data_IF_873605441690
#
_entry.id   IF_873605441690
#
_cell.length_a   1.000
_cell.length_b   1.000
_cell.length_c   1.000
_cell.angle_alpha   90.00
_cell.angle_beta   90.00
_cell.angle_gamma   90.00
#
_symmetry.space_group_name_H-M   'P 1'
#
loop_
_entity.id
_entity.type
_entity.pdbx_description
1 polymer ?
#
# COMPACT_ATOMS: atom_id res chain seq x y z
N UNK A 1 8.04 -6.42 29.35
CA UNK A 1 9.43 -6.41 28.95
C UNK A 1 10.34 -5.41 27.96
N UNK A 2 11.36 -4.91 28.79
CA UNK A 2 12.33 -4.03 27.98
C UNK A 2 13.77 -5.71 27.31
N UNK A 3 13.94 -4.82 25.89
CA UNK A 3 14.31 -5.68 25.41
C UNK A 3 15.52 -4.33 24.23
N UNK A 4 17.00 -5.06 24.28
CA UNK A 4 17.91 -3.80 23.81
C UNK A 4 17.61 -3.16 22.92
N UNK A 5 18.16 -2.33 22.15
CA UNK A 5 17.08 -1.08 20.82
C UNK A 5 17.78 -2.32 20.00
N UNK A 6 18.87 -3.05 19.71
CA UNK A 6 19.83 -3.80 18.97
C UNK A 6 18.89 -4.80 18.38
N UNK A 7 17.99 -5.38 19.15
CA UNK A 7 17.51 -6.62 19.36
C UNK A 7 15.88 -6.09 18.46
N UNK A 8 15.28 -4.91 19.18
CA UNK A 8 14.09 -4.54 18.20
C UNK A 8 14.06 -3.99 16.49
N UNK A 9 15.27 -3.57 16.49
CA UNK A 9 15.85 -3.33 15.29
C UNK A 9 15.90 -4.57 14.44
N UNK A 10 16.47 -5.27 14.80
CA UNK A 10 16.72 -6.78 14.20
C UNK A 10 15.11 -8.03 14.31
N UNK A 11 14.35 -7.49 15.10
CA UNK A 11 12.86 -7.60 15.35
C UNK A 11 12.18 -7.70 13.84
N UNK A 12 11.81 -6.11 13.84
CA UNK A 12 11.50 -4.82 13.18
C UNK A 12 11.75 -5.52 11.17
N UNK A 13 13.33 -5.30 11.24
CA UNK A 13 14.05 -5.76 10.41
C UNK A 13 13.31 -6.95 9.54
N UNK A 14 13.86 -8.47 10.38
CA UNK A 14 13.41 -9.67 10.33
C UNK A 14 11.54 -9.64 9.91
N UNK A 15 10.95 -8.70 10.61
CA UNK A 15 9.28 -9.30 10.51
C UNK A 15 9.11 -8.60 9.06
N UNK A 16 9.82 -7.22 8.75
CA UNK A 16 9.44 -6.63 7.23
C UNK A 16 10.35 -7.15 6.35
N UNK A 17 11.20 -7.92 6.35
CA UNK A 17 11.74 -8.77 5.28
C UNK A 17 10.62 -10.33 5.14
N UNK A 18 10.59 -10.55 6.30
CA UNK A 18 9.30 -11.94 6.62
C UNK A 18 8.52 -11.71 6.03
N UNK A 19 7.62 -10.51 5.88
CA UNK A 19 6.23 -10.34 5.69
C UNK A 19 6.44 -9.94 4.56
N UNK A 20 6.93 -9.32 4.10
CA UNK A 20 7.23 -8.83 2.39
C UNK A 20 7.35 -10.35 1.87
N UNK A 21 8.23 -11.36 2.13
CA UNK A 21 8.21 -12.78 1.22
C UNK A 21 7.50 -13.67 1.87
N UNK A 22 6.97 -13.65 2.86
CA UNK A 22 6.11 -14.56 3.76
C UNK A 22 4.96 -15.62 2.73
N UNK A 23 4.67 -14.70 1.84
CA UNK A 23 3.17 -15.29 0.87
C UNK A 23 3.96 -16.22 -0.08
N UNK A 24 5.57 -16.39 -0.24
CA UNK A 24 6.25 -17.20 -1.20
C UNK A 24 6.61 -18.87 -0.54
N UNK A 25 6.88 -18.55 0.65
CA UNK A 25 7.32 -19.06 1.85
C UNK A 25 6.15 -20.29 2.38
N UNK A 26 5.27 -19.94 2.62
CA UNK A 26 3.60 -20.17 3.57
C UNK A 26 3.16 -21.48 2.42
N UNK A 27 3.27 -21.05 1.02
CA UNK A 27 3.01 -22.65 0.17
C UNK A 27 3.92 -23.68 -0.29
N UNK A 28 5.20 -23.46 0.31
CA UNK A 28 6.11 -24.87 0.69
C UNK A 28 6.01 -25.30 2.17
N UNK A 29 5.24 -24.62 3.24
CA UNK A 29 4.98 -25.06 5.03
C UNK A 29 4.29 -26.10 5.01
N UNK A 30 5.25 -27.38 5.37
CA UNK A 30 4.68 -28.48 6.01
C UNK A 30 3.37 -28.25 6.87
N UNK A 31 2.22 -28.73 7.06
CA UNK A 31 1.27 -28.44 7.59
C UNK A 31 1.04 -29.32 8.80
N UNK A 32 0.48 -29.39 10.19
CA UNK A 32 -0.25 -30.20 10.76
C UNK A 32 -1.01 -31.53 10.13
N UNK A 33 -1.21 -32.37 10.33
CA UNK A 33 -2.11 -33.32 10.26
C UNK A 33 -3.60 -33.18 10.82
N UNK A 34 -3.12 -32.63 12.31
CA UNK A 34 -4.28 -32.84 13.07
C UNK A 34 -4.72 -31.38 13.68
N UNK A 35 -4.57 -30.34 12.74
CA UNK A 35 -5.16 -28.65 13.25
C UNK A 35 -5.33 -28.45 11.75
N UNK A 36 -6.46 -27.51 11.49
CA UNK A 36 -6.52 -27.07 9.72
C UNK A 36 -5.02 -25.98 9.47
N UNK A 37 -5.40 -25.79 8.48
CA UNK A 37 -4.04 -25.45 7.64
C UNK A 37 -3.74 -23.79 8.28
N UNK A 38 -4.96 -23.50 8.55
CA UNK A 38 -5.17 -22.10 9.15
C UNK A 38 -4.54 -22.13 10.26
N UNK A 39 -4.82 -23.06 11.38
CA UNK A 39 -4.34 -23.49 12.54
C UNK A 39 -2.96 -23.12 13.05
N UNK A 40 -2.38 -24.68 12.25
CA UNK A 40 -1.09 -25.52 12.32
C UNK A 40 -0.37 -24.46 11.91
N UNK A 41 -0.24 -23.14 11.30
CA UNK A 41 1.15 -22.43 10.71
C UNK A 41 1.61 -22.07 11.72
N UNK A 42 2.94 -21.98 11.69
CA UNK A 42 3.93 -21.29 12.46
C UNK A 42 3.23 -19.81 12.46
N UNK A 43 3.17 -19.28 11.35
CA UNK A 43 2.42 -17.68 11.37
C UNK A 43 1.25 -17.62 12.48
N UNK A 44 0.14 -18.38 12.44
CA UNK A 44 -1.18 -18.53 13.41
C UNK A 44 -0.36 -18.79 14.85
N UNK A 45 1.01 -19.03 15.23
CA UNK A 45 1.21 -19.28 16.61
C UNK A 45 2.20 -18.21 16.81
N UNK A 46 2.84 -17.50 15.41
CA UNK A 46 3.81 -16.17 16.34
C UNK A 46 2.16 -14.90 16.14
N UNK A 47 0.94 -15.01 15.70
CA UNK A 47 0.34 -14.18 15.64
C UNK A 47 -0.46 -14.25 17.10
N UNK A 48 -0.53 -15.64 17.69
CA UNK A 48 -1.01 -15.51 18.71
C UNK A 48 -0.02 -15.45 19.90
N UNK A 49 1.10 -15.58 20.06
CA UNK A 49 1.71 -15.23 21.07
C UNK A 49 1.98 -13.77 20.73
N UNK A 50 1.88 -12.74 19.81
CA UNK A 50 2.22 -11.33 20.25
C UNK A 50 1.12 -10.97 20.43
N UNK A 51 -0.63 -11.56 20.82
CA UNK A 51 -1.82 -11.07 21.37
C UNK A 51 -1.47 -11.01 22.74
N UNK A 52 -1.07 -12.37 23.51
CA UNK A 52 -0.57 -12.79 24.65
C UNK A 52 0.42 -11.38 24.95
N UNK A 53 1.31 -11.16 24.31
CA UNK A 53 2.17 -9.82 24.63
C UNK A 53 1.63 -8.88 24.84
N UNK A 54 0.61 -8.28 23.07
CA UNK A 54 -0.19 -7.43 23.63
C UNK A 54 -1.32 -7.36 24.89
N UNK A 55 -1.79 -8.64 25.37
CA UNK A 55 -2.98 -8.47 26.20
C UNK A 55 -2.11 -8.55 27.66
N UNK A 56 -0.94 -9.00 27.72
CA UNK A 56 -0.37 -8.36 29.13
C UNK A 56 0.41 -7.72 29.29
N UNK A 57 0.81 -6.62 28.16
CA UNK A 57 1.53 -4.74 28.23
C UNK A 57 -0.09 -4.23 28.17
N UNK A 58 -1.00 -4.61 27.60
CA UNK A 58 -1.81 -3.57 28.00
C UNK A 58 -2.38 -3.87 29.83
N UNK A 59 -2.49 -4.85 30.55
CA UNK A 59 -2.61 -5.09 31.67
C UNK A 59 -1.56 -4.25 32.72
N UNK A 60 -0.70 -4.25 31.84
CA UNK A 60 0.55 -3.44 32.93
C UNK A 60 0.58 -2.13 32.77
N UNK A 61 -0.64 -1.23 31.59
CA UNK A 61 -0.15 -0.43 31.46
C UNK A 61 0.94 0.79 30.57
N UNK A 62 0.97 1.78 30.20
CA UNK A 62 1.88 1.93 29.66
C UNK A 62 3.04 3.11 30.46
N UNK A 63 4.00 2.08 31.22
CA UNK A 63 4.74 2.36 32.01
C UNK A 63 6.01 3.73 31.03
N UNK A 64 5.49 4.74 31.56
CA UNK A 64 6.29 5.51 30.58
C UNK A 64 7.76 5.76 30.86
N UNK A 65 8.71 5.24 29.72
CA UNK A 65 9.60 4.89 30.08
C UNK A 65 10.77 6.63 29.41
N UNK A 66 10.48 7.26 30.63
CA UNK A 66 11.85 8.27 29.95
C UNK A 66 12.99 8.26 30.87
N UNK A 67 14.13 7.80 30.14
CA UNK A 67 15.29 7.37 30.71
C UNK A 67 15.70 5.79 30.76
N UNK A 68 14.92 4.86 30.48
CA UNK A 68 14.92 3.40 30.00
C UNK A 68 16.22 3.06 29.10
N UNK A 69 17.05 2.40 29.46
CA UNK A 69 18.22 1.94 28.19
C UNK A 69 17.08 0.49 27.75
N UNK A 70 16.82 1.21 26.50
CA UNK A 70 16.04 -0.33 26.12
C UNK A 70 14.56 0.22 25.22
N UNK A 71 13.75 -0.61 24.91
CA UNK A 71 12.18 -0.91 23.92
C UNK A 71 11.25 -1.82 24.94
N UNK A 72 10.19 -1.53 25.02
CA UNK A 72 9.13 -2.16 25.66
C UNK A 72 8.96 -2.95 24.79
N UNK A 73 8.52 -4.79 24.62
CA UNK A 73 8.68 -5.19 23.38
C UNK A 73 7.11 -5.01 23.03
N UNK A 74 6.38 -4.93 24.23
CA UNK A 74 4.76 -3.76 23.81
C UNK A 74 4.78 -2.98 22.76
N UNK A 75 5.23 -2.15 23.00
CA UNK A 75 5.67 -0.88 21.72
C UNK A 75 6.00 -1.44 20.36
N UNK A 76 6.20 -2.90 20.17
CA UNK A 76 6.27 -3.31 18.87
C UNK A 76 5.00 -3.83 18.27
N UNK A 77 4.83 -4.36 18.85
CA UNK A 77 3.76 -5.62 19.31
C UNK A 77 2.37 -4.87 18.17
N UNK A 78 2.10 -3.83 18.33
CA UNK A 78 1.04 -3.18 17.00
C UNK A 78 1.76 -3.24 15.58
N UNK A 79 2.75 -2.97 15.69
CA UNK A 79 3.50 -2.97 13.63
C UNK A 79 3.42 -4.06 13.52
N UNK A 80 4.17 -5.37 14.36
CA UNK A 80 3.82 -6.67 14.25
C UNK A 80 2.53 -7.58 14.11
N UNK A 81 1.64 -7.24 14.79
CA UNK A 81 0.31 -7.29 14.48
C UNK A 81 -0.38 -6.98 12.79
N UNK A 82 0.21 -5.73 13.07
CA UNK A 82 -0.51 -5.25 11.44
C UNK A 82 0.22 -5.98 10.19
N UNK A 83 1.49 -6.31 10.03
CA UNK A 83 2.28 -6.93 9.46
C UNK A 83 1.75 -8.47 9.35
N UNK A 84 1.57 -9.11 10.45
CA UNK A 84 1.51 -10.65 10.55
C UNK A 84 -0.24 -11.01 10.16
N UNK A 85 -0.90 -10.32 10.95
CA UNK A 85 -2.20 -10.56 10.79
C UNK A 85 -2.95 -10.34 9.36
N UNK A 86 -2.39 -9.63 8.88
CA UNK A 86 -2.25 -8.97 7.36
C UNK A 86 -2.17 -10.43 6.70
N UNK A 87 -1.17 -10.61 6.50
CA UNK A 87 -0.82 -11.74 6.00
C UNK A 87 -1.34 -13.13 6.60
N UNK A 88 -1.03 -13.28 7.48
CA UNK A 88 -2.35 -15.05 7.92
C UNK A 88 -3.52 -14.40 7.03
N UNK A 89 -4.33 -13.68 6.94
CA UNK A 89 -5.41 -13.27 6.54
C UNK A 89 -5.43 -13.45 4.84
N UNK A 90 -4.81 -13.05 4.64
CA UNK A 90 -4.70 -12.83 3.03
C UNK A 90 -3.90 -14.15 2.54
N UNK A 91 -3.34 -14.96 3.42
CA UNK A 91 -3.25 -16.35 2.83
C UNK A 91 -4.36 -17.14 3.54
N UNK A 92 -4.80 -17.39 4.09
CA UNK A 92 -5.66 -18.21 4.70
C UNK A 92 -7.52 -17.96 4.68
N UNK A 93 -8.00 -16.56 4.44
CA UNK A 93 -9.18 -16.06 4.43
C UNK A 93 -9.24 -15.71 3.30
N UNK A 94 -8.88 -14.93 2.45
CA UNK A 94 -9.14 -14.58 0.96
C UNK A 94 -9.49 -15.33 0.31
N UNK A 95 -9.22 -16.70 -0.33
CA UNK A 95 -9.13 -17.74 -1.07
C UNK A 95 -10.71 -18.18 -0.77
N UNK A 96 -10.47 -18.85 0.69
CA UNK A 96 -11.89 -19.59 1.10
C UNK A 96 -13.06 -18.52 0.80
N UNK A 97 -13.20 -17.19 1.48
CA UNK A 97 -14.09 -16.18 1.43
C UNK A 97 -14.48 -15.81 0.24
N UNK A 98 -13.51 -15.64 -1.18
CA UNK A 98 -13.35 -15.28 -2.46
C UNK A 98 -14.36 -16.79 -3.19
N UNK A 99 -13.80 -17.57 -2.87
CA UNK A 99 -14.68 -19.23 -3.37
C UNK A 99 -15.91 -19.42 -3.21
N UNK A 100 -16.14 -19.00 -2.06
CA UNK A 100 -17.84 -18.68 -1.10
C UNK A 100 -18.60 -17.81 -2.02
N UNK A 101 -18.04 -16.43 -2.76
CA UNK A 101 -19.02 -15.66 -2.68
C UNK A 101 -18.63 -15.54 -4.25
N UNK A 102 -18.22 -15.88 -5.16
CA UNK A 102 -17.93 -15.95 -6.32
C UNK A 102 -18.41 -16.41 -7.23
N UNK A 103 -19.29 -15.85 -8.32
CA UNK A 103 -20.19 -16.70 -9.40
C UNK A 103 -19.44 -17.58 -9.82
N UNK A 104 -20.70 -19.17 -9.57
CA UNK A 104 -19.54 -20.45 -10.14
C UNK A 104 -19.82 -20.40 -11.96
N UNK A 105 -20.15 -19.51 -12.49
CA UNK A 105 -20.20 -19.76 -14.08
C UNK A 105 -19.27 -18.45 -14.34
N UNK A 106 -18.21 -17.76 -13.39
CA UNK A 106 -17.55 -16.91 -14.18
C UNK A 106 -16.50 -17.28 -14.89
N UNK A 107 -16.03 -16.27 -16.42
CA UNK A 107 -14.84 -16.18 -16.85
C UNK A 107 -13.91 -16.20 -16.46
N UNK A 108 -12.67 -16.38 -16.90
CA UNK A 108 -11.19 -16.19 -16.11
C UNK A 108 -11.30 -14.46 -15.46
N UNK A 109 -11.67 -13.61 -16.33
CA UNK A 109 -11.56 -12.50 -16.00
C UNK A 109 -12.47 -11.86 -15.10
N UNK A 110 -14.25 -12.36 -14.97
CA UNK A 110 -14.70 -11.92 -14.01
C UNK A 110 -14.31 -12.35 -12.36
N UNK A 111 -13.39 -13.37 -12.42
CA UNK A 111 -12.74 -14.19 -11.53
C UNK A 111 -12.07 -13.21 -10.50
N UNK A 112 -11.18 -12.87 -11.55
CA UNK A 112 -9.82 -11.75 -11.21
C UNK A 112 -10.68 -10.46 -10.79
N UNK A 113 -11.49 -9.29 -11.57
CA UNK A 113 -11.98 -8.43 -11.34
C UNK A 113 -12.98 -8.90 -9.92
N UNK A 114 -13.74 -9.97 -9.47
CA UNK A 114 -14.24 -10.09 -8.31
C UNK A 114 -12.72 -9.82 -7.33
N UNK A 115 -11.90 -10.85 -7.48
CA UNK A 115 -10.95 -11.12 -6.37
C UNK A 115 -10.11 -9.45 -6.44
N UNK A 116 -9.94 -9.36 -7.06
CA UNK A 116 -9.67 -7.54 -6.81
C UNK A 116 -10.71 -6.63 -5.88
N UNK A 117 -12.13 -6.94 -6.09
CA UNK A 117 -13.25 -5.89 -5.25
C UNK A 117 -13.08 -6.34 -4.37
N UNK A 118 -13.45 -8.01 -3.62
CA UNK A 118 -12.90 -8.54 -2.98
C UNK A 118 -11.94 -8.53 -1.68
N UNK A 119 -10.62 -8.39 -2.42
CA UNK A 119 -9.40 -8.22 -1.85
C UNK A 119 -9.28 -6.79 -1.16
N UNK A 120 -9.72 -6.09 -2.39
CA UNK A 120 -9.74 -4.59 -1.41
C UNK A 120 -10.62 -4.31 -0.65
N UNK A 121 -11.95 -4.82 -0.69
CA UNK A 121 -12.87 -4.70 0.78
C UNK A 121 -12.60 -5.59 1.52
N UNK A 122 -11.58 -6.41 2.10
CA UNK A 122 -11.35 -7.07 2.92
C UNK A 122 -9.84 -6.73 3.58
N UNK A 123 -8.93 -6.22 2.78
CA UNK A 123 -8.23 -5.22 3.30
C UNK A 123 -8.70 -4.01 4.07
N UNK A 124 -9.50 -3.52 3.48
CA UNK A 124 -10.24 -1.70 4.25
C UNK A 124 -10.65 -2.51 5.49
N UNK A 125 -11.77 -3.53 5.47
CA UNK A 125 -12.15 -4.26 6.81
C UNK A 125 -11.13 -4.79 7.50
N UNK A 126 -9.89 -5.34 7.23
CA UNK A 126 -8.67 -5.40 8.36
C UNK A 126 -8.02 -4.08 8.62
N UNK A 127 -7.80 -3.18 7.54
CA UNK A 127 -7.36 -2.08 8.13
C UNK A 127 -8.01 -1.83 8.95
N UNK A 128 -9.37 -1.67 9.04
CA UNK A 128 -10.39 -0.88 10.43
C UNK A 128 -10.04 -1.71 11.87
N UNK A 129 -9.81 -3.58 11.61
CA UNK A 129 -9.89 -4.14 12.59
C UNK A 129 -8.10 -3.86 13.57
N UNK A 130 -7.65 -3.64 12.59
CA UNK A 130 -5.74 -3.35 12.83
C UNK A 130 -5.46 -2.09 13.13
N UNK A 131 -6.44 -1.09 12.90
CA UNK A 131 -5.85 -0.06 13.36
C UNK A 131 -6.35 0.22 15.27
N UNK A 132 -7.29 -0.80 15.87
CA UNK A 132 -7.37 -0.81 16.89
C UNK A 132 -6.10 -1.05 17.72
N UNK A 133 -5.66 -2.16 17.43
CA UNK A 133 -4.13 -2.04 18.20
C UNK A 133 -3.36 -0.91 17.80
N UNK A 134 -3.29 -0.14 17.07
CA UNK A 134 -2.54 1.43 17.51
C UNK A 134 -3.41 2.65 17.23
N UNK A 135 -4.37 2.68 18.21
CA UNK A 135 -5.15 3.75 18.09
C UNK A 135 -4.21 5.45 17.41
N UNK A 136 -2.99 5.88 17.76
CA UNK A 136 -2.54 6.51 16.88
C UNK A 136 -2.37 6.68 15.48
N UNK A 137 -1.75 5.04 15.08
CA UNK A 137 -1.57 5.16 13.87
C UNK A 137 -3.24 5.22 12.86
N UNK A 138 -4.05 4.42 13.77
CA UNK A 138 -5.71 4.15 13.46
C UNK A 138 -6.23 5.57 13.14
N UNK A 139 -5.78 6.58 14.06
CA UNK A 139 -6.37 7.62 13.91
C UNK A 139 -5.97 8.51 12.69
N UNK A 140 -4.64 8.63 12.68
CA UNK A 140 -4.37 9.35 11.42
C UNK A 140 -4.69 8.78 10.20
N UNK A 141 -4.55 7.18 10.38
CA UNK A 141 -5.01 6.52 9.15
C UNK A 141 -6.27 7.65 8.59
N UNK A 142 -7.67 7.36 9.24
CA UNK A 142 -8.66 7.54 9.46
C UNK A 142 -8.83 9.02 8.67
N UNK A 143 -8.29 9.77 9.44
CA UNK A 143 -7.89 11.41 9.08
C UNK A 143 -7.59 11.70 7.68
N UNK A 144 -6.71 10.76 7.54
CA UNK A 144 -6.17 10.68 5.88
C UNK A 144 -6.75 10.48 4.62
N UNK A 145 -8.24 9.20 5.19
CA UNK A 145 -8.89 8.77 4.29
C UNK A 145 -10.39 9.50 4.44
N UNK A 146 -10.57 10.52 5.21
CA UNK A 146 -11.99 10.97 5.58
C UNK A 146 -12.60 11.53 4.62
N UNK A 147 -13.93 11.12 4.07
CA UNK A 147 -14.63 10.98 3.14
C UNK A 147 -14.94 12.63 2.42
N UNK A 148 -14.79 13.51 3.42
CA UNK A 148 -14.63 15.11 3.08
C UNK A 148 -13.05 15.48 1.87
N UNK A 149 -12.40 14.72 1.88
CA UNK A 149 -11.15 15.04 1.30
C UNK A 149 -11.23 14.37 -0.26
N UNK A 150 -12.52 13.36 -0.58
CA UNK A 150 -12.35 12.57 -1.90
C UNK A 150 -12.67 13.95 -2.97
N UNK A 151 -13.86 14.70 -2.66
CA UNK A 151 -13.67 15.52 -4.07
C UNK A 151 -12.40 16.43 -4.27
N UNK A 152 -11.71 16.71 -3.39
CA UNK A 152 -10.68 17.69 -3.63
C UNK A 152 -9.69 16.48 -4.49
N UNK A 153 -9.27 15.01 -3.57
CA UNK A 153 -8.48 14.22 -4.76
C UNK A 153 -9.08 13.73 -5.88
N UNK A 154 -10.22 13.45 -6.02
CA UNK A 154 -10.61 13.11 -7.27
C UNK A 154 -10.45 14.22 -8.07
N UNK A 155 -10.64 15.61 -8.46
CA UNK A 155 -10.03 16.77 -8.65
C UNK A 155 -8.68 16.69 -9.42
N UNK A 156 -8.22 16.50 -8.47
CA UNK A 156 -6.64 16.24 -8.13
C UNK A 156 -6.05 15.40 -9.49
N UNK A 157 -6.79 14.05 -9.17
CA UNK A 157 -6.26 12.62 -9.80
C UNK A 157 -6.73 12.97 -11.16
N UNK A 158 -8.10 13.64 -11.68
CA UNK A 158 -8.27 14.00 -13.07
C UNK A 158 -7.78 14.76 -13.91
N UNK A 159 -7.25 15.57 -13.05
CA UNK A 159 -6.38 16.90 -13.34
C UNK A 159 -4.76 16.51 -13.92
N UNK A 160 -4.15 15.33 -13.09
CA UNK A 160 -3.41 14.78 -13.31
C UNK A 160 -3.40 13.76 -14.39
N UNK A 161 -3.99 13.23 -14.34
CA UNK A 161 -4.62 12.23 -15.79
C UNK A 161 -4.47 13.21 -17.28
N UNK A 162 -5.26 13.59 -17.16
CA UNK A 162 -5.72 14.94 -18.27
C UNK A 162 -4.47 15.46 -18.62
N UNK A 163 -3.66 16.20 -17.68
CA UNK A 163 -2.53 16.83 -18.28
C UNK A 163 -1.59 15.75 -18.55
N UNK A 164 -1.96 14.33 -18.33
CA UNK A 164 -0.58 13.05 -18.93
C UNK A 164 -0.76 12.92 -20.23
N UNK A 165 -2.11 12.96 -20.46
CA UNK A 165 -2.80 12.55 -21.90
C UNK A 165 -2.54 14.26 -22.87
N UNK A 166 -2.98 14.97 -22.36
CA UNK A 166 -2.71 16.37 -22.44
C UNK A 166 -1.28 16.71 -23.48
N UNK A 167 -0.44 16.25 -22.19
CA UNK A 167 1.35 16.79 -22.47
C UNK A 167 1.99 15.33 -23.53
N UNK A 168 1.39 14.12 -23.57
CA UNK A 168 1.83 13.58 -24.51
C UNK A 168 1.23 13.26 -25.66
N UNK A 169 -0.27 13.79 -26.24
CA UNK A 169 -0.74 14.37 -27.31
C UNK A 169 -0.14 15.77 -27.81
N UNK A 170 0.19 16.63 -27.13
CA UNK A 170 0.83 17.78 -27.62
C UNK A 170 2.21 17.23 -28.12
N UNK A 171 3.39 16.62 -27.31
CA UNK A 171 4.35 16.32 -27.90
C UNK A 171 4.49 15.13 -29.04
N UNK A 172 3.54 14.25 -29.39
CA UNK A 172 3.22 14.14 -30.72
C UNK A 172 2.35 14.96 -31.77
N UNK A 173 2.19 15.54 -32.00
CA UNK A 173 1.42 16.79 -32.47
C UNK A 173 2.99 17.32 -32.58
N UNK A 174 3.75 17.69 -31.83
CA UNK A 174 5.12 18.57 -32.40
C UNK A 174 5.92 17.68 -33.36
N UNK A 175 5.77 16.50 -33.09
CA UNK A 175 6.77 15.03 -33.49
C UNK A 175 5.71 14.99 -35.54
N UNK A 176 4.88 15.27 -35.30
CA UNK A 176 4.17 15.36 -37.04
C UNK A 176 3.12 13.83 -36.71
N UNK A 177 2.75 13.29 -35.37
CA UNK A 177 2.05 12.59 -35.32
C UNK A 177 0.35 12.46 -35.60
N UNK A 178 -0.21 11.93 -36.20
CA UNK A 178 -1.76 11.74 -35.93
C UNK A 178 -2.24 11.10 -34.75
N UNK A 179 -2.03 11.11 -33.89
CA UNK A 179 -2.06 10.13 -33.10
C UNK A 179 -3.61 10.52 -32.50
N UNK A 180 -4.16 10.10 -31.90
CA UNK A 180 -6.04 10.02 -31.26
C UNK A 180 -5.93 8.90 -30.07
N UNK A 181 -6.51 9.40 -28.86
CA UNK A 181 -7.12 9.17 -27.64
C UNK A 181 -8.35 8.02 -28.14
N UNK A 182 -7.62 6.60 -28.20
CA UNK A 182 -8.45 5.64 -28.07
C UNK A 182 -8.93 5.02 -26.48
N UNK A 183 -10.06 4.80 -26.41
CA UNK A 183 -10.13 3.61 -25.35
C UNK A 183 -10.51 2.34 -25.83
N UNK A 184 -9.99 1.13 -24.39
CA UNK A 184 -10.19 -0.03 -25.04
C UNK A 184 -11.65 -0.40 -25.22
N UNK A 185 -11.83 -1.40 -26.14
CA UNK A 185 -13.62 -1.34 -26.10
C UNK A 185 -14.15 -1.69 -25.03
N UNK A 186 -15.15 -1.42 -25.07
CA UNK A 186 -15.61 -1.71 -24.05
C UNK A 186 -16.29 -3.36 -23.71
N UNK A 187 -15.81 -4.16 -22.24
CA UNK A 187 -15.85 -5.34 -22.06
C UNK A 187 -16.74 -5.06 -20.90
N UNK A 188 -17.78 -6.31 -20.75
CA UNK A 188 -18.90 -6.36 -19.76
C UNK A 188 -18.28 -6.39 -18.97
N UNK A 189 -16.81 -6.65 -18.29
CA UNK A 189 -16.66 -6.25 -17.05
C UNK A 189 -15.42 -5.32 -16.86
N UNK A 190 -16.08 -4.50 -17.74
CA UNK A 190 -14.51 -3.06 -17.51
C UNK A 190 -14.91 -2.01 -16.55
N UNK A 191 -16.14 -2.19 -16.37
CA UNK A 191 -16.75 -1.12 -15.01
C UNK A 191 -15.94 -2.06 -13.71
N UNK A 192 -16.47 -3.51 -13.64
CA UNK A 192 -15.84 -4.25 -12.84
C UNK A 192 -14.40 -4.69 -12.57
N UNK A 193 -13.43 -4.41 -13.39
CA UNK A 193 -11.88 -3.67 -13.58
C UNK A 193 -11.43 -2.82 -12.98
N UNK A 194 -12.28 -1.31 -13.74
CA UNK A 194 -12.18 -0.42 -12.95
C UNK A 194 -12.02 -0.43 -11.10
N UNK A 195 -13.65 -0.57 -11.03
CA UNK A 195 -13.47 -0.52 -9.40
C UNK A 195 -13.08 -1.18 -8.45
N UNK A 196 -12.72 -2.77 -9.36
CA UNK A 196 -11.84 -3.56 -8.25
C UNK A 196 -10.17 -3.01 -8.23
N UNK A 197 -9.71 -2.73 -9.18
CA UNK A 197 -8.68 -2.19 -8.69
C UNK A 197 -8.38 -0.55 -7.87
N UNK A 198 -9.73 0.15 -8.06
CA UNK A 198 -9.40 1.24 -7.48
C UNK A 198 -9.73 1.10 -5.66
N UNK A 199 -10.60 0.00 -5.41
CA UNK A 199 -11.06 -0.41 -4.43
C UNK A 199 -9.75 -0.94 -3.50
N UNK A 200 -8.74 -2.02 -4.53
CA UNK A 200 -7.20 -2.90 -3.96
C UNK A 200 -6.83 -1.56 -3.68
N UNK A 201 -6.40 -0.71 -4.85
CA UNK A 201 -5.19 0.36 -4.42
C UNK A 201 -5.57 1.08 -3.19
N UNK A 202 -7.09 1.65 -3.27
CA UNK A 202 -7.33 1.92 -1.73
C UNK A 202 -7.13 1.56 -0.50
N UNK A 203 -6.92 0.42 -1.04
CA UNK A 203 -7.39 -0.61 0.76
C UNK A 203 -6.00 -0.41 0.90
N UNK A 204 -4.56 -0.39 -0.33
CA UNK A 204 -3.24 -0.75 -0.19
C UNK A 204 -3.06 0.69 0.24
N UNK A 205 -3.50 1.76 -0.20
CA UNK A 205 -2.79 3.42 0.84
C UNK A 205 -3.13 2.86 2.14
N UNK A 206 -4.75 2.63 2.03
CA UNK A 206 -5.24 2.59 3.48
C UNK A 206 -3.82 1.93 4.78
N UNK A 207 -3.49 0.42 4.11
CA UNK A 207 -2.53 -0.32 5.06
C UNK A 207 -1.18 0.47 4.92
N UNK A 208 -0.57 0.24 4.05
CA UNK A 208 0.73 0.85 4.06
C UNK A 208 1.14 2.24 4.26
N UNK A 209 0.39 3.11 3.35
CA UNK A 209 0.54 4.66 3.85
C UNK A 209 0.01 5.50 4.67
N UNK A 210 -0.97 4.65 4.93
CA UNK A 210 -2.16 4.59 6.48
C UNK A 210 -1.25 4.36 7.76
N UNK A 211 -1.90 3.33 7.59
CA UNK A 211 -1.04 2.62 9.05
C UNK A 211 0.03 2.08 9.10
N UNK A 212 0.98 1.00 8.46
CA UNK A 212 2.21 1.06 8.45
C UNK A 212 2.94 1.90 8.48
N UNK A 213 3.12 3.12 7.84
CA UNK A 213 4.01 4.31 7.72
C UNK A 213 3.68 5.21 8.66
N UNK A 214 2.49 5.13 9.34
CA UNK A 214 2.33 5.83 10.51
C UNK A 214 2.55 5.03 11.91
N UNK A 215 2.70 3.79 11.91
CA UNK A 215 3.46 3.11 12.85
C UNK A 215 4.69 3.08 12.88
N UNK A 216 5.43 3.30 11.76
CA UNK A 216 6.91 3.06 11.77
C UNK A 216 7.17 4.38 12.18
N UNK A 217 7.23 5.44 11.22
CA UNK A 217 6.69 7.11 12.20
C UNK A 217 6.29 7.03 13.49
N UNK A 218 5.55 6.89 14.40
CA UNK A 218 5.51 6.74 16.48
C UNK A 218 6.38 5.77 16.60
N UNK A 219 6.86 4.64 16.37
CA UNK A 219 7.74 3.95 16.92
C UNK A 219 9.17 4.30 16.23
N UNK A 220 9.81 5.28 15.86
CA UNK A 220 11.23 5.87 15.33
C UNK A 220 11.62 6.48 16.40
N UNK A 221 11.06 7.25 17.17
CA UNK A 221 11.54 8.12 18.50
C UNK A 221 11.83 6.72 19.34
N UNK A 222 11.12 5.67 19.49
CA UNK A 222 12.03 4.69 20.93
C UNK A 222 12.70 3.72 19.90
N UNK A 223 13.01 3.81 19.21
CA UNK A 223 14.50 3.28 18.24
C UNK A 223 15.76 4.29 18.32
N UNK A 224 15.51 5.10 18.88
CA UNK A 224 16.52 6.09 18.84
C UNK A 224 16.40 7.15 17.71
N UNK A 225 15.33 7.33 16.73
CA UNK A 225 15.84 8.22 15.63
C UNK A 225 14.55 9.36 16.07
N UNK A 226 15.41 10.66 16.36
CA UNK A 226 14.66 11.42 16.86
C UNK A 226 14.54 12.73 16.31
N UNK A 227 15.03 12.65 15.41
CA UNK A 227 14.49 14.02 14.27
C UNK A 227 14.01 13.68 13.23
N UNK A 228 12.58 14.40 13.37
CA UNK A 228 11.61 14.81 12.62
C UNK A 228 11.72 14.36 11.42
N UNK A 229 12.72 14.85 10.30
CA UNK A 229 13.13 14.23 8.94
C UNK A 229 13.84 13.01 8.74
N UNK A 230 14.76 12.92 10.19
CA UNK A 230 15.39 11.16 9.40
C UNK A 230 13.82 9.98 9.97
N UNK A 231 13.10 10.43 10.80
CA UNK A 231 12.27 9.94 11.21
C UNK A 231 11.05 9.41 10.06
N UNK A 232 10.88 10.46 9.33
CA UNK A 232 9.94 10.60 7.90
C UNK A 232 10.89 9.67 6.87
N UNK A 233 12.12 10.09 6.88
CA UNK A 233 12.81 9.36 5.77
C UNK A 233 12.90 7.85 6.16
N UNK A 234 12.94 7.17 7.28
CA UNK A 234 13.07 5.96 7.71
C UNK A 234 12.34 5.32 7.29
N UNK A 235 10.78 5.49 7.73
CA UNK A 235 9.34 5.22 7.75
C UNK A 235 9.32 4.93 6.45
N UNK A 236 9.43 5.85 6.06
CA UNK A 236 9.48 5.76 4.15
C UNK A 236 10.18 4.78 3.40
N UNK A 237 11.38 4.56 3.48
CA UNK A 237 12.28 3.57 2.92
C UNK A 237 11.76 2.31 3.34
N UNK A 238 11.81 2.00 5.08
CA UNK A 238 10.99 0.44 5.46
C UNK A 238 9.64 0.39 5.10
N UNK A 239 9.11 0.93 4.73
CA UNK A 239 7.20 0.87 4.13
C UNK A 239 7.60 0.33 2.40
N UNK A 240 8.31 1.53 1.94
CA UNK A 240 8.56 1.20 0.04
C UNK A 240 9.35 -0.06 0.27
N UNK A 241 10.33 -0.30 0.67
CA UNK A 241 11.01 -1.48 0.94
C UNK A 241 10.00 -3.08 1.28
N UNK A 242 9.10 -2.85 1.83
CA UNK A 242 7.58 -3.57 2.37
C UNK A 242 7.16 -3.84 1.42
N UNK A 243 6.76 -2.59 0.73
CA UNK A 243 5.89 -2.68 -0.36
C UNK A 243 6.41 -3.55 -1.93
N UNK A 244 8.04 -3.23 -2.25
CA UNK A 244 8.41 -3.80 -3.25
C UNK A 244 8.67 -5.36 -2.72
N UNK A 245 8.65 -6.03 -1.66
CA UNK A 245 9.01 -7.05 -1.54
C UNK A 245 7.83 -8.20 -1.77
N UNK A 246 6.87 -7.25 -1.85
CA UNK A 246 5.60 -8.06 -1.93
C UNK A 246 4.90 -8.28 -3.14
N UNK A 247 5.86 -7.10 -4.03
CA UNK A 247 5.79 -7.15 -5.49
C UNK A 247 6.17 -8.30 -6.07
N UNK A 248 7.43 -9.15 -5.94
CA UNK A 248 8.01 -10.00 -6.17
C UNK A 248 7.11 -11.01 -6.81
N UNK A 249 7.68 -11.32 -8.07
CA UNK A 249 6.32 -12.61 -8.89
C UNK A 249 7.28 -13.32 -8.60
N UNK A 250 7.32 -14.86 -8.20
CA UNK A 250 8.05 -16.20 -8.19
C UNK A 250 7.81 -16.55 -9.99
N UNK A 251 9.01 -16.92 -10.38
CA UNK A 251 9.54 -17.85 -11.09
C UNK A 251 10.06 -16.92 -12.34
N UNK A 252 10.08 -15.26 -12.29
CA UNK A 252 10.74 -14.57 -13.56
C UNK A 252 12.28 -14.61 -13.45
N UNK A 253 12.72 -13.96 -14.34
CA UNK A 253 13.89 -14.17 -14.30
C UNK A 253 14.37 -12.87 -13.35
N UNK A 254 16.07 -13.09 -12.83
CA UNK A 254 16.86 -12.52 -12.19
C UNK A 254 16.52 -10.79 -12.37
N UNK A 255 16.64 -10.28 -13.64
CA UNK A 255 16.78 -9.22 -14.26
C UNK A 255 14.89 -8.04 -13.88
N UNK A 256 13.93 -8.97 -14.48
CA UNK A 256 12.98 -8.82 -13.94
C UNK A 256 12.32 -8.59 -12.92
N UNK A 257 12.68 -10.05 -11.70
CA UNK A 257 12.51 -9.05 -10.65
C UNK A 257 13.40 -7.99 -9.82
N UNK A 258 14.89 -8.15 -10.16
CA UNK A 258 15.22 -6.84 -10.14
C UNK A 258 14.26 -5.20 -10.29
N UNK A 259 14.13 -5.04 -11.93
CA UNK A 259 12.97 -4.14 -12.36
C UNK A 259 11.83 -4.08 -11.54
N UNK A 260 11.39 -5.14 -11.40
CA UNK A 260 10.08 -5.08 -10.50
C UNK A 260 10.22 -4.25 -8.91
N UNK A 261 11.15 -4.77 -8.15
CA UNK A 261 12.02 -4.14 -7.09
C UNK A 261 11.92 -2.81 -6.95
N UNK A 262 12.44 -2.59 -8.10
CA UNK A 262 13.01 -1.09 -8.10
C UNK A 262 12.08 -0.09 -8.66
N UNK A 263 11.17 -0.79 -9.72
CA UNK A 263 9.80 -0.25 -10.05
C UNK A 263 9.05 0.24 -8.82
N UNK A 264 8.72 -0.76 -7.77
CA UNK A 264 7.56 -1.22 -6.78
C UNK A 264 8.31 -0.34 -5.45
N UNK A 265 9.56 0.05 -5.14
CA UNK A 265 9.90 0.65 -4.61
C UNK A 265 9.66 1.82 -4.63
N UNK A 266 10.17 2.68 -5.89
CA UNK A 266 10.61 3.98 -6.42
C UNK A 266 8.95 4.58 -6.21
N UNK A 267 7.98 3.36 -6.21
CA UNK A 267 6.39 3.56 -6.25
C UNK A 267 6.22 4.13 -5.31
N UNK A 268 6.42 3.15 -4.51
CA UNK A 268 6.26 3.17 -2.68
C UNK A 268 6.71 4.21 -2.01
N UNK A 269 8.06 4.57 -2.10
CA UNK A 269 8.47 5.97 -1.91
C UNK A 269 7.36 7.30 -2.27
N UNK A 270 7.04 7.43 -3.50
CA UNK A 270 6.76 8.68 -4.39
C UNK A 270 5.15 8.37 -3.66
N UNK A 271 4.28 7.27 -3.38
CA UNK A 271 3.09 7.45 -2.87
C UNK A 271 3.15 8.04 -1.38
N UNK A 272 4.20 7.00 -0.66
CA UNK A 272 4.67 7.85 0.60
C UNK A 272 4.51 9.32 0.71
N UNK A 273 5.68 10.12 0.05
CA UNK A 273 6.12 11.56 -0.19
C UNK A 273 4.32 11.81 -0.25
N UNK A 274 3.46 11.66 -1.29
CA UNK A 274 2.34 12.12 -1.94
C UNK A 274 0.93 12.22 -0.59
N UNK A 275 1.17 10.97 -0.08
CA UNK A 275 0.18 10.97 1.17
C UNK A 275 0.72 11.37 2.25
N UNK A 276 1.70 11.92 2.45
CA UNK A 276 2.44 12.88 3.64
C UNK A 276 1.91 14.32 3.19
N UNK A 277 2.73 14.56 1.96
CA UNK A 277 2.54 15.83 1.89
C UNK A 277 0.83 16.37 1.37
N UNK A 278 0.11 15.96 0.41
CA UNK A 278 -1.19 16.04 1.05
C UNK A 278 -1.85 15.75 1.50
N UNK A 279 -1.61 15.00 2.80
CA UNK A 279 -2.29 14.58 3.58
C UNK A 279 -3.57 13.93 3.44
N UNK A 280 -3.91 13.06 2.25
CA UNK A 280 -4.95 12.72 1.55
C UNK A 280 -4.58 11.22 0.89
N UNK A 281 -5.24 9.99 1.05
CA UNK A 281 -4.78 9.03 0.75
C UNK A 281 -5.71 8.62 -0.40
N UNK A 282 -6.95 9.10 -0.52
CA UNK A 282 -7.48 9.23 -1.48
C UNK A 282 -7.05 9.81 -3.01
N UNK A 283 -6.09 10.68 -2.90
CA UNK A 283 -5.25 11.27 -4.15
C UNK A 283 -4.16 9.98 -4.60
N UNK A 284 -3.86 9.48 -3.24
CA UNK A 284 -2.92 8.72 -3.41
C UNK A 284 -3.27 7.26 -4.39
N UNK A 285 -4.24 6.95 -3.64
CA UNK A 285 -5.22 5.97 -4.51
C UNK A 285 -5.70 5.95 -6.09
N UNK A 286 -6.17 7.20 -5.90
CA UNK A 286 -6.35 7.54 -7.14
C UNK A 286 -5.49 7.19 -8.22
N UNK A 287 -4.25 7.90 -8.22
CA UNK A 287 -3.05 7.87 -8.87
C UNK A 287 -2.74 6.27 -9.02
N UNK A 288 -2.56 5.41 -8.03
CA UNK A 288 -2.56 4.34 -8.28
C UNK A 288 -3.59 3.54 -8.41
N UNK A 289 -4.82 4.02 -8.59
CA UNK A 289 -5.71 2.90 -9.27
C UNK A 289 -5.64 3.21 -10.68
N UNK A 290 -5.09 4.23 -11.38
CA UNK A 290 -4.97 4.60 -12.39
C UNK A 290 -3.98 4.27 -13.15
N UNK A 291 -2.89 3.90 -12.56
CA UNK A 291 -1.58 2.87 -12.71
C UNK A 291 -2.00 1.73 -13.20
N UNK A 292 -2.47 1.01 -12.38
CA UNK A 292 -3.05 -0.45 -12.27
C UNK A 292 -3.99 -0.12 -13.50
N UNK A 293 -4.97 0.36 -14.09
CA UNK A 293 -5.83 0.66 -15.73
C UNK A 293 -4.70 0.58 -15.97
N UNK A 294 -3.37 1.56 -16.49
CA UNK A 294 -2.97 1.45 -17.30
C UNK A 294 -1.56 0.00 -17.83
N UNK A 295 -1.44 -0.87 -16.44
CA UNK A 295 -0.45 -1.84 -16.56
C UNK A 295 -1.44 -3.15 -17.11
N UNK A 296 -3.09 -3.17 -17.02
CA UNK A 296 -4.12 -4.13 -17.22
C UNK A 296 -4.56 -3.58 -19.03
N UNK A 297 -4.29 -2.14 -19.35
CA UNK A 297 -4.94 -1.83 -20.86
C UNK A 297 -5.91 -1.73 -20.84
N UNK A 298 -6.61 -1.46 -19.47
CA UNK A 298 -8.43 -0.70 -18.81
C UNK A 298 -8.14 0.71 -19.28
N UNK A 299 -7.15 1.72 -19.23
CA UNK A 299 -7.01 3.23 -19.04
C UNK A 299 -7.13 3.48 -20.77
N UNK A 300 -7.21 4.63 -20.90
CA UNK A 300 -7.08 4.49 -22.54
C UNK A 300 -5.45 5.22 -23.27
N UNK A 301 -5.54 5.01 -24.35
CA UNK A 301 -4.31 5.05 -24.95
C UNK A 301 -4.04 5.70 -26.31
N UNK A 302 -3.04 6.56 -26.67
CA UNK A 302 -2.72 7.35 -27.88
C UNK A 302 -2.33 6.01 -28.87
N UNK A 303 -2.92 6.24 -29.65
CA UNK A 303 -3.27 4.95 -31.08
C UNK A 303 -2.91 5.81 -32.23
N UNK A 304 -2.22 5.45 -32.98
CA UNK A 304 -1.92 5.85 -34.84
C UNK A 304 -3.38 5.59 -35.87
N UNK A 305 -3.50 6.15 -36.95
CA UNK A 305 -4.41 6.30 -37.76
C UNK A 305 -4.86 4.85 -37.84
N UNK A 306 -4.10 3.65 -37.60
CA UNK A 306 -4.16 1.93 -38.00
C UNK A 306 -4.83 1.45 -36.87
N UNK A 307 -5.10 2.51 -35.95
CA UNK A 307 -5.53 1.81 -34.12
C UNK A 307 -3.94 1.12 -33.56
N UNK A 308 -3.03 1.32 -33.44
CA UNK A 308 -1.83 0.83 -32.94
C UNK A 308 -1.33 1.80 -31.90
N UNK A 309 -1.17 1.09 -30.79
CA UNK A 309 -0.67 1.88 -29.15
C UNK A 309 0.56 2.59 -29.82
N UNK A 310 0.94 3.84 -29.82
CA UNK A 310 2.04 4.05 -29.90
C UNK A 310 3.49 4.34 -29.22
N UNK A 311 2.69 4.33 -27.57
CA UNK A 311 3.22 4.59 -26.14
C UNK A 311 3.70 3.27 -25.34
N UNK A 312 4.32 2.75 -25.05
CA UNK A 312 4.24 1.71 -23.89
C UNK A 312 3.50 2.26 -22.76
N UNK A 313 2.79 1.37 -21.89
CA UNK A 313 2.22 1.74 -20.28
C UNK A 313 3.34 2.63 -19.74
N UNK A 314 4.15 2.07 -20.01
CA UNK A 314 5.70 2.93 -18.81
C UNK A 314 5.82 4.71 -18.91
N UNK A 315 5.24 4.64 -20.44
CA UNK A 315 5.05 6.21 -20.95
C UNK A 315 4.50 7.05 -19.78
N UNK A 316 3.43 6.73 -19.97
CA UNK A 316 1.85 7.61 -19.66
C UNK A 316 2.13 7.50 -17.78
N UNK A 317 2.61 5.91 -17.26
CA UNK A 317 3.16 6.43 -15.63
C UNK A 317 4.17 7.07 -15.49
N UNK A 318 5.33 7.23 -15.80
CA UNK A 318 6.44 8.05 -15.56
C UNK A 318 6.01 9.71 -15.80
N UNK A 319 5.44 9.69 -17.03
CA UNK A 319 5.09 11.33 -17.04
C UNK A 319 3.68 11.60 -15.60
N UNK A 320 2.59 10.69 -15.87
CA UNK A 320 1.59 10.65 -14.45
C UNK A 320 2.39 11.21 -13.53
N UNK A 321 2.97 10.25 -12.75
CA UNK A 321 4.09 10.27 -11.51
C UNK A 321 4.70 11.37 -11.72
N UNK A 322 5.07 12.15 -12.24
CA UNK A 322 6.00 13.31 -12.47
C UNK A 322 5.22 14.49 -12.13
N UNK A 323 4.39 14.46 -12.50
CA UNK A 323 2.66 15.59 -12.86
C UNK A 323 2.04 14.88 -11.18
N UNK A 324 1.73 14.09 -10.55
CA UNK A 324 0.78 13.78 -9.75
C UNK A 324 1.94 14.25 -8.58
N UNK A 325 3.56 14.02 -8.48
CA UNK A 325 4.36 14.79 -7.32
C UNK A 325 4.43 16.65 -7.64
N UNK A 326 4.39 16.97 -8.90
CA UNK A 326 4.31 18.00 -8.65
C UNK A 326 2.99 19.10 -8.38
N UNK A 327 1.52 18.21 -8.23
CA UNK A 327 0.69 18.46 -8.25
C UNK A 327 0.09 18.63 -6.78
N UNK A 328 0.99 17.08 -6.46
CA UNK A 328 1.06 17.22 -4.42
C UNK A 328 1.83 18.78 -3.99
N UNK A 329 3.05 18.80 -4.66
CA UNK A 329 3.50 20.40 -3.97
C UNK A 329 2.77 21.49 -4.39
N UNK A 330 2.05 21.43 -5.03
CA UNK A 330 1.10 22.59 -5.65
C UNK A 330 -0.05 22.95 -4.43
N UNK A 331 -0.44 21.48 -4.10
CA UNK A 331 -1.82 21.55 -3.08
C UNK A 331 -1.13 21.86 -1.74
N UNK A 332 -0.29 20.90 -1.40
CA UNK A 332 0.46 21.17 -0.19
C UNK A 332 0.72 23.33 0.24
N UNK A 333 1.29 23.44 -0.70
CA UNK A 333 1.54 25.16 -0.71
C UNK A 333 -0.15 25.88 -0.98
N UNK A 334 -1.01 25.17 -1.56
CA UNK A 334 -2.30 26.17 -1.45
C UNK A 334 -3.00 26.07 0.04
N UNK A 335 -2.57 25.00 0.96
CA UNK A 335 -3.47 24.92 2.24
C UNK A 335 -3.03 26.09 2.84
N UNK A 336 -4.26 27.09 3.35
CA UNK A 336 -4.06 28.31 4.12
C UNK A 336 -4.42 27.15 5.83
N UNK A 337 -3.29 27.88 6.37
CA UNK A 337 -3.12 27.59 7.92
C UNK A 337 -2.54 25.90 8.18
N UNK A 338 -1.90 25.70 6.99
CA UNK A 338 -1.52 24.56 7.07
C UNK A 338 -0.41 24.62 8.20
N UNK A 339 -0.67 23.95 9.73
CA UNK A 339 0.11 23.99 10.27
C UNK A 339 2.09 24.08 10.16
N UNK A 340 2.49 24.98 10.27
CA UNK A 340 4.07 25.21 10.02
C UNK A 340 3.77 23.75 11.17
N UNK A 341 4.32 22.64 10.68
CA UNK A 341 4.70 21.58 11.38
C UNK A 341 5.18 21.51 12.60
N UNK A 342 5.35 22.18 13.51
CA UNK A 342 6.17 21.74 15.02
C UNK A 342 5.42 20.35 14.92
N UNK A 343 6.01 19.54 14.26
CA UNK A 343 6.60 18.23 14.59
C UNK A 343 7.02 18.28 16.41
N UNK A 344 6.65 18.74 17.29
CA UNK A 344 6.52 18.42 18.59
C UNK A 344 5.47 16.91 19.31
N UNK A 345 5.47 16.01 18.94
CA UNK A 345 5.27 15.02 19.99
C UNK A 345 5.77 13.72 19.60
#
# INVERSE_FOLDING_TARGET
MRIPRTLAWIMIGLTLLTAGILRQFHDGTPGSPYVSGTVGSLLFAAIFFLLLVSAREWQIGAVGGRGGKGIRLGSLTPLLLILLVEKWASLTLYDPIFYSLAPPVASQAEYDAWYKVLGGVLLILLCVLLGAFSRPAGARTWDRSRPSRFPAAAVATLAVVAATYGLLWMLSLALGGGLHLAWPPPQPLLIWILVGQALLAFGEEVYYRGLVLSELKRLSPRLGIRKPGLRRWFALVAMATLFSLEHIAPGLPRQEILRQLVFAFALGLLFGLIAIVTHNLHYAAGIHAWINWQLLGTAPGLVNDSGVAVLPPGAYIGVGLILAFLAAMVLARLRPGAPQVHEQQ
#
